data_IF_344796468169
#
_entry.id   IF_344796468169
#
_cell.length_a   1.000
_cell.length_b   1.000
_cell.length_c   1.000
_cell.angle_alpha   90.00
_cell.angle_beta   90.00
_cell.angle_gamma   90.00
#
_symmetry.space_group_name_H-M   'P 1'
#
loop_
_entity.id
_entity.type
_entity.pdbx_description
1 polymer ?
#
# COMPACT_ATOMS: atom_id res chain seq x y z
N UNK A 1 -66.30 -28.24 31.77
CA UNK A 1 -65.20 -26.93 32.33
C UNK A 1 -64.33 -26.78 31.15
N UNK A 2 -63.66 -25.54 31.18
CA UNK A 2 -63.12 -24.61 29.87
C UNK A 2 -61.36 -24.96 30.95
N UNK A 3 -60.68 -25.18 30.09
CA UNK A 3 -59.18 -24.38 29.68
C UNK A 3 -58.42 -25.23 28.51
N UNK A 4 -58.41 -24.13 27.55
CA UNK A 4 -57.77 -23.11 27.17
C UNK A 4 -55.96 -23.62 26.60
N UNK A 5 -55.98 -23.27 24.97
CA UNK A 5 -54.81 -22.92 24.23
C UNK A 5 -53.39 -22.87 24.56
N UNK A 6 -52.05 -23.16 24.06
CA UNK A 6 -51.01 -23.25 23.90
C UNK A 6 -49.79 -23.33 23.42
N UNK A 7 -49.66 -24.32 22.37
CA UNK A 7 -48.74 -23.51 21.31
C UNK A 7 -47.99 -23.02 21.72
N UNK A 8 -46.20 -23.65 21.99
CA UNK A 8 -45.27 -23.27 21.65
C UNK A 8 -44.19 -23.73 20.61
N UNK A 9 -44.67 -23.39 19.65
CA UNK A 9 -43.89 -23.44 18.24
C UNK A 9 -42.14 -22.56 18.77
N UNK A 10 -41.31 -23.33 19.30
CA UNK A 10 -40.04 -22.47 20.31
C UNK A 10 -39.26 -22.19 18.23
N UNK A 11 -39.71 -21.34 17.80
CA UNK A 11 -39.33 -20.51 16.76
C UNK A 11 -37.79 -20.63 17.06
N UNK A 12 -37.19 -21.40 16.58
CA UNK A 12 -35.55 -20.67 17.11
C UNK A 12 -34.80 -19.82 16.06
N UNK A 13 -35.15 -18.80 16.07
CA UNK A 13 -34.82 -17.37 15.32
C UNK A 13 -33.33 -17.69 14.37
N UNK A 14 -32.97 -18.03 13.02
CA UNK A 14 -31.88 -18.19 12.39
C UNK A 14 -31.06 -16.45 12.25
N UNK A 15 -31.28 -15.56 12.59
CA UNK A 15 -30.99 -13.95 12.55
C UNK A 15 -29.47 -13.40 13.25
N UNK A 16 -29.07 -14.38 14.34
CA UNK A 16 -28.01 -13.87 14.86
C UNK A 16 -26.55 -14.90 14.31
N UNK A 17 -26.56 -16.44 13.23
CA UNK A 17 -25.50 -16.51 12.85
C UNK A 17 -25.61 -15.71 11.46
N UNK A 18 -26.74 -15.23 11.02
CA UNK A 18 -25.90 -14.65 9.57
C UNK A 18 -25.18 -13.18 9.55
N UNK A 19 -24.88 -12.63 10.80
CA UNK A 19 -24.48 -11.23 11.11
C UNK A 19 -22.37 -11.41 11.36
N UNK A 20 -22.74 -12.36 11.55
CA UNK A 20 -21.04 -12.78 12.34
C UNK A 20 -20.32 -13.16 10.87
N UNK A 21 -21.01 -14.05 9.99
CA UNK A 21 -20.22 -14.86 8.64
C UNK A 21 -19.96 -13.46 7.85
N UNK A 22 -20.81 -12.47 7.86
CA UNK A 22 -20.63 -11.59 6.42
C UNK A 22 -19.61 -10.53 6.95
N UNK A 23 -19.51 -10.45 8.56
CA UNK A 23 -17.95 -9.25 8.84
C UNK A 23 -16.67 -10.02 8.42
N UNK A 24 -16.59 -11.18 8.68
CA UNK A 24 -15.72 -12.10 8.57
C UNK A 24 -15.06 -12.31 6.69
N UNK A 25 -16.10 -12.49 5.90
CA UNK A 25 -16.16 -12.39 4.61
C UNK A 25 -15.40 -11.03 3.90
N UNK A 26 -16.28 -9.99 4.42
CA UNK A 26 -15.91 -8.58 4.47
C UNK A 26 -14.23 -8.45 4.59
N UNK A 27 -13.90 -9.05 5.79
CA UNK A 27 -12.56 -8.72 6.23
C UNK A 27 -12.23 -9.40 4.98
N UNK A 28 -12.34 -10.27 4.83
CA UNK A 28 -11.20 -11.12 3.95
C UNK A 28 -10.70 -10.92 2.35
N UNK A 29 -12.05 -10.21 2.21
CA UNK A 29 -12.28 -9.20 0.93
C UNK A 29 -11.50 -7.65 0.64
N UNK A 30 -12.20 -7.25 2.10
CA UNK A 30 -10.94 -5.97 1.95
C UNK A 30 -9.20 -6.27 1.73
N UNK A 31 -9.15 -7.38 3.05
CA UNK A 31 -7.38 -7.92 2.85
C UNK A 31 -7.13 -8.31 1.33
N UNK A 32 -8.03 -8.77 0.54
CA UNK A 32 -7.59 -9.11 -0.69
C UNK A 32 -7.73 -8.11 -1.61
N UNK A 33 -8.61 -6.69 -1.17
CA UNK A 33 -8.39 -5.80 -2.16
C UNK A 33 -7.20 -4.84 -1.68
N UNK A 34 -7.04 -4.88 -0.26
CA UNK A 34 -5.59 -4.02 -0.14
C UNK A 34 -4.53 -4.40 -0.28
N UNK A 35 -4.58 -5.68 -0.67
CA UNK A 35 -3.32 -6.76 -0.87
C UNK A 35 -3.04 -6.26 -2.41
N UNK A 36 -3.98 -6.21 -3.27
CA UNK A 36 -4.13 -6.39 -4.96
C UNK A 36 -3.70 -4.45 -4.97
N UNK A 37 -3.85 -3.25 -4.40
CA UNK A 37 -3.75 -2.15 -4.01
C UNK A 37 -2.04 -1.73 -3.81
N UNK A 38 -2.18 -2.24 -2.98
CA UNK A 38 -0.41 -2.65 -2.51
C UNK A 38 0.44 -3.01 -3.56
N UNK A 39 0.12 -4.37 -4.25
CA UNK A 39 1.28 -4.75 -5.25
C UNK A 39 0.93 -3.89 -6.46
N UNK A 40 0.14 -3.26 -6.77
CA UNK A 40 -0.23 -1.94 -8.17
C UNK A 40 0.79 -0.84 -7.32
N UNK A 41 0.77 -0.58 -6.18
CA UNK A 41 2.01 0.51 -5.52
C UNK A 41 2.81 0.57 -6.10
N UNK A 42 3.57 -1.08 -5.47
CA UNK A 42 4.82 -1.65 -5.69
C UNK A 42 5.15 -1.66 -7.08
N UNK A 43 4.60 -1.92 -7.52
CA UNK A 43 4.61 -2.26 -9.35
C UNK A 43 4.93 -0.79 -10.09
N UNK A 44 4.33 -0.31 -9.42
CA UNK A 44 4.41 1.54 -9.94
C UNK A 44 5.71 2.11 -9.16
N UNK A 45 6.15 1.86 -8.27
CA UNK A 45 7.36 2.28 -7.61
C UNK A 45 8.51 1.33 -8.43
N UNK A 46 8.31 0.27 -8.74
CA UNK A 46 9.37 -0.57 -9.07
C UNK A 46 9.85 0.21 -10.30
N UNK A 47 8.52 0.60 -11.17
CA UNK A 47 8.95 0.70 -12.55
C UNK A 47 9.49 2.03 -12.76
N UNK A 48 9.35 3.29 -11.34
CA UNK A 48 9.99 4.48 -11.42
C UNK A 48 11.48 4.14 -10.81
N UNK A 49 11.87 3.27 -9.96
CA UNK A 49 13.13 2.82 -9.84
C UNK A 49 14.09 2.55 -10.89
N UNK A 50 12.96 1.31 -11.88
CA UNK A 50 14.13 0.45 -13.32
C UNK A 50 14.23 2.08 -14.10
N UNK A 51 13.41 2.83 -14.09
CA UNK A 51 13.40 4.36 -15.52
C UNK A 51 14.98 5.05 -15.07
N UNK A 52 14.69 5.17 -13.40
CA UNK A 52 15.62 6.09 -12.74
C UNK A 52 17.02 5.34 -12.96
N UNK A 53 17.31 3.73 -12.73
CA UNK A 53 18.70 3.10 -12.85
C UNK A 53 19.38 2.85 -14.50
N UNK A 54 18.21 2.93 -15.43
CA UNK A 54 18.40 3.23 -16.80
C UNK A 54 18.97 4.68 -16.99
N UNK A 55 18.46 5.61 -16.36
CA UNK A 55 18.66 7.11 -16.55
C UNK A 55 20.12 7.10 -15.88
N UNK A 56 20.74 6.70 -15.06
CA UNK A 56 21.77 6.56 -14.41
C UNK A 56 22.70 5.80 -14.81
N UNK A 57 22.75 4.73 -15.63
CA UNK A 57 23.43 3.89 -16.43
C UNK A 57 23.84 5.03 -17.79
N UNK A 58 22.80 5.63 -18.69
CA UNK A 58 22.84 6.78 -19.59
C UNK A 58 23.94 8.21 -19.18
N UNK A 59 24.44 7.95 -17.68
CA UNK A 59 24.78 9.13 -17.50
C UNK A 59 24.22 10.29 -16.97
N UNK A 60 22.55 10.13 -17.14
CA UNK A 60 21.56 11.01 -16.24
C UNK A 60 21.70 11.91 -18.07
N UNK A 61 21.86 11.24 -18.83
CA UNK A 61 22.18 12.01 -20.44
C UNK A 61 22.87 12.66 -20.67
N UNK A 62 23.85 13.16 -19.77
CA UNK A 62 24.81 14.02 -19.65
C UNK A 62 26.41 13.36 -20.36
N UNK A 63 26.67 14.57 -21.54
CA UNK A 63 27.51 13.89 -21.89
C UNK A 63 29.51 14.51 -21.12
N UNK A 64 30.11 13.92 -20.99
CA UNK A 64 31.71 14.29 -20.26
C UNK A 64 31.99 15.92 -20.63
N UNK A 65 32.23 16.36 -21.78
CA UNK A 65 32.35 17.54 -22.47
C UNK A 65 31.30 18.61 -22.21
N UNK A 66 30.01 18.32 -21.84
CA UNK A 66 29.33 18.91 -21.80
C UNK A 66 28.36 19.53 -20.04
N UNK A 67 29.00 18.36 -19.49
CA UNK A 67 28.91 18.81 -18.08
C UNK A 67 29.21 19.82 -17.30
N UNK A 68 28.51 20.46 -16.52
CA UNK A 68 29.10 21.80 -15.66
C UNK A 68 27.84 21.94 -14.34
N UNK A 69 27.98 22.70 -13.45
CA UNK A 69 27.39 23.10 -12.41
C UNK A 69 26.21 22.74 -12.12
N UNK A 70 25.29 23.39 -13.35
CA UNK A 70 24.04 22.61 -13.74
C UNK A 70 23.37 21.99 -13.81
N UNK A 71 24.24 20.97 -14.02
CA UNK A 71 24.00 19.34 -13.96
C UNK A 71 24.12 19.05 -12.54
N UNK A 72 25.23 19.59 -12.14
CA UNK A 72 25.72 19.09 -10.76
C UNK A 72 24.26 19.49 -9.55
N UNK A 73 24.00 20.64 -9.74
CA UNK A 73 23.04 20.94 -8.81
C UNK A 73 21.71 20.23 -9.12
N UNK A 74 21.53 19.95 -10.46
CA UNK A 74 20.18 18.86 -10.59
C UNK A 74 20.39 17.65 -10.11
N UNK A 75 21.74 17.03 -10.01
CA UNK A 75 21.38 15.09 -9.62
C UNK A 75 21.54 15.54 -7.95
N UNK A 76 22.26 16.74 -7.57
CA UNK A 76 21.95 16.87 -5.99
C UNK A 76 20.69 16.86 -5.63
N UNK A 77 19.83 17.66 -6.19
CA UNK A 77 18.41 18.11 -5.77
C UNK A 77 18.01 16.56 -5.63
N UNK A 78 18.48 15.80 -7.25
CA UNK A 78 17.49 14.44 -7.36
C UNK A 78 18.43 13.27 -6.05
N UNK A 79 19.36 13.75 -5.82
CA UNK A 79 19.70 12.53 -4.80
C UNK A 79 19.45 12.58 -3.29
N UNK A 80 18.60 14.36 -3.19
CA UNK A 80 18.01 14.89 -1.84
C UNK A 80 16.72 14.23 -1.65
N UNK A 81 16.18 14.11 -2.72
CA UNK A 81 14.66 13.79 -2.81
C UNK A 81 14.84 11.45 -2.61
N UNK A 82 15.69 11.31 -3.28
CA UNK A 82 16.12 9.15 -3.25
C UNK A 82 16.18 9.34 -1.47
N UNK A 83 16.76 10.32 -1.01
CA UNK A 83 17.55 10.45 0.58
C UNK A 83 16.52 10.76 1.43
N UNK A 84 15.54 11.40 1.46
CA UNK A 84 14.39 11.52 1.76
C UNK A 84 13.20 10.65 2.04
N UNK A 85 13.10 9.33 0.57
CA UNK A 85 12.55 8.68 0.63
C UNK A 85 12.97 7.32 1.48
N UNK A 86 14.39 7.00 1.24
CA UNK A 86 15.08 6.38 1.73
C UNK A 86 14.59 6.50 3.76
N UNK A 87 15.50 7.44 3.71
CA UNK A 87 15.47 8.05 5.08
C UNK A 87 13.94 7.61 5.80
N UNK A 88 12.57 7.79 5.40
CA UNK A 88 11.60 7.54 5.81
C UNK A 88 11.33 6.14 5.42
N UNK A 89 11.95 5.28 4.34
CA UNK A 89 11.44 3.64 4.41
C UNK A 89 12.38 2.74 5.39
N UNK A 90 13.40 3.73 5.94
CA UNK A 90 14.63 2.60 7.21
C UNK A 90 14.06 3.20 8.17
N UNK A 91 13.80 4.84 8.23
CA UNK A 91 14.34 4.99 9.93
C UNK A 91 15.31 5.72 9.78
N UNK A 92 16.18 5.92 8.52
CA UNK A 92 17.56 6.32 8.66
C UNK A 92 17.65 7.98 8.79
N UNK A 93 17.42 8.66 9.91
CA UNK A 93 17.48 9.76 9.94
C UNK A 93 17.07 10.45 11.25
N UNK A 94 15.98 11.74 11.47
CA UNK A 94 15.68 12.32 12.86
C UNK A 94 14.60 11.05 13.08
N UNK A 95 14.22 10.00 12.82
CA UNK A 95 13.12 9.13 13.37
C UNK A 95 14.52 7.81 13.73
N UNK A 96 15.33 7.54 13.51
CA UNK A 96 16.50 6.43 13.73
C UNK A 96 16.78 6.15 15.23
N UNK A 97 15.90 5.21 15.79
CA UNK A 97 16.03 5.00 17.67
C UNK A 97 17.17 4.13 17.47
#
# INVERSE_FOLDING_TARGET
>A
MARKRCSSDAGEHPMTMAITTTRAEKAHRNSGAALTAFLGKKTEIDTMLARLAALSDDHFNASPDAVNWGHVGTLEHYASLLRQITDSAFGEGEHAR
#
